data_IF_909653635120
#
_entry.id   IF_909653635120
#
_cell.length_a   1.000
_cell.length_b   1.000
_cell.length_c   1.000
_cell.angle_alpha   90.00
_cell.angle_beta   90.00
_cell.angle_gamma   90.00
#
_symmetry.space_group_name_H-M   'P 1'
#
loop_
_entity.id
_entity.type
_entity.pdbx_description
1 polymer ?
#
# COMPACT_ATOMS: atom_id res chain seq x y z
N UNK A 1 11.51 54.49 49.00
CA UNK A 1 11.44 53.66 47.59
C UNK A 1 11.30 51.72 47.49
N UNK A 2 10.31 51.66 47.33
CA UNK A 2 10.08 49.92 46.69
C UNK A 2 8.82 50.23 45.68
N UNK A 3 8.83 50.19 44.60
CA UNK A 3 8.22 49.99 43.55
C UNK A 3 7.35 49.13 43.52
N UNK A 4 6.17 48.35 43.41
CA UNK A 4 5.81 47.00 43.33
C UNK A 4 4.64 47.32 42.26
N UNK A 5 5.05 46.88 40.85
CA UNK A 5 4.69 46.61 39.60
C UNK A 5 3.76 45.69 39.64
N UNK A 6 2.21 46.30 39.07
CA UNK A 6 0.74 45.01 38.99
C UNK A 6 0.72 44.76 37.70
N UNK A 7 1.45 43.38 37.63
CA UNK A 7 1.61 42.66 36.26
C UNK A 7 -0.14 42.47 35.71
N UNK A 8 -0.59 42.89 34.88
CA UNK A 8 -1.62 42.37 34.39
C UNK A 8 -1.84 41.39 33.27
N UNK A 9 -1.88 39.81 33.87
CA UNK A 9 -2.37 38.83 33.01
C UNK A 9 -3.11 39.31 31.60
N UNK A 10 -2.57 39.07 30.48
CA UNK A 10 -3.61 39.12 29.07
C UNK A 10 -3.90 37.43 28.52
N UNK A 11 -5.08 37.11 29.01
CA UNK A 11 -6.13 36.49 29.22
C UNK A 11 -6.13 36.24 27.13
N UNK A 12 -5.34 35.20 26.47
CA UNK A 12 -5.57 34.87 25.41
C UNK A 12 -6.73 33.61 24.85
N UNK A 13 -7.77 34.37 24.87
CA UNK A 13 -9.07 33.07 24.50
C UNK A 13 -8.68 32.72 22.70
N UNK A 14 -8.50 31.39 22.78
CA UNK A 14 -8.34 30.61 21.78
C UNK A 14 -9.40 29.70 21.30
N UNK A 15 -10.35 30.62 20.89
CA UNK A 15 -11.71 30.05 20.02
C UNK A 15 -10.88 28.70 18.86
N UNK A 16 -11.42 27.87 19.25
CA UNK A 16 -11.61 26.25 18.71
C UNK A 16 -12.61 26.35 18.39
N UNK A 17 -13.06 27.27 16.80
CA UNK A 17 -14.03 26.40 15.71
C UNK A 17 -13.60 25.08 15.52
N UNK A 18 -14.80 24.04 16.37
CA UNK A 18 -14.97 22.61 15.74
C UNK A 18 -16.04 22.11 14.81
N UNK A 19 -15.44 22.35 13.29
CA UNK A 19 -15.88 21.90 12.41
C UNK A 19 -15.68 20.46 12.40
N UNK A 20 -16.96 19.82 12.59
CA UNK A 20 -17.18 18.32 12.26
C UNK A 20 -17.25 18.39 11.04
N UNK A 21 -16.13 18.05 9.77
CA UNK A 21 -16.34 17.26 8.78
C UNK A 21 -16.94 15.72 8.93
N UNK A 22 -17.38 15.47 9.01
CA UNK A 22 -17.94 14.02 8.62
C UNK A 22 -17.66 13.16 7.24
N UNK A 23 -16.54 12.35 7.77
CA UNK A 23 -15.64 11.80 6.94
C UNK A 23 -16.45 9.87 6.67
N UNK A 24 -17.33 10.40 5.45
CA UNK A 24 -17.79 9.23 5.12
C UNK A 24 -16.67 8.18 5.26
N UNK A 25 -17.12 6.63 5.92
CA UNK A 25 -16.14 5.58 5.91
C UNK A 25 -15.83 4.64 5.17
N UNK A 26 -14.94 5.15 4.48
CA UNK A 26 -14.10 4.54 3.07
C UNK A 26 -13.41 3.71 3.33
N UNK A 27 -13.38 2.65 2.10
CA UNK A 27 -12.91 1.53 2.31
C UNK A 27 -11.39 1.79 1.95
N UNK A 28 -10.72 1.90 2.78
CA UNK A 28 -9.03 2.21 2.65
C UNK A 28 -8.77 4.25 2.62
N UNK A 29 -8.44 4.53 3.59
CA UNK A 29 -7.91 5.87 3.41
C UNK A 29 -6.73 6.34 2.53
N UNK A 30 -6.37 5.24 1.58
CA UNK A 30 -5.02 5.35 1.06
C UNK A 30 -5.08 6.00 0.15
N UNK A 31 -5.79 6.12 -1.21
CA UNK A 31 -6.04 6.50 -2.19
C UNK A 31 -6.77 7.28 -2.70
N UNK A 32 -8.16 7.74 -1.53
CA UNK A 32 -9.46 8.35 -1.83
C UNK A 32 -10.46 7.29 -2.81
N UNK A 33 -9.87 5.96 -3.25
CA UNK A 33 -10.62 5.07 -4.12
C UNK A 33 -12.01 4.96 -3.29
N UNK A 34 -13.61 5.34 -3.66
CA UNK A 34 -14.73 5.22 -3.35
C UNK A 34 -15.08 3.60 -3.37
N UNK A 35 -15.14 2.53 -3.28
CA UNK A 35 -15.53 1.71 -3.79
C UNK A 35 -17.14 1.12 -3.58
N UNK A 36 -17.61 2.06 -2.64
CA UNK A 36 -19.46 1.44 -3.29
C UNK A 36 -19.62 3.07 -4.17
N UNK A 37 -19.36 4.19 -4.42
CA UNK A 37 -19.55 4.84 -5.52
C UNK A 37 -19.16 4.17 -6.92
N UNK A 38 -17.69 3.55 -6.26
CA UNK A 38 -17.59 2.67 -8.25
C UNK A 38 -18.16 1.88 -8.24
N UNK A 39 -18.88 0.87 -7.16
CA UNK A 39 -19.75 -0.03 -7.61
C UNK A 39 -21.15 0.52 -7.95
N UNK A 40 -21.45 1.97 -7.68
CA UNK A 40 -22.70 2.59 -7.97
C UNK A 40 -22.82 2.87 -9.66
N UNK A 41 -21.40 3.90 -9.85
CA UNK A 41 -21.47 4.22 -11.28
C UNK A 41 -21.24 3.42 -12.25
N UNK A 42 -20.75 1.76 -12.04
CA UNK A 42 -20.12 1.24 -12.86
C UNK A 42 -21.07 -0.28 -12.95
N UNK A 43 -22.25 -0.41 -13.04
CA UNK A 43 -23.26 -0.95 -13.28
C UNK A 43 -22.41 -2.57 -13.77
N UNK A 44 -21.85 -2.18 -14.74
CA UNK A 44 -20.67 -3.79 -15.39
C UNK A 44 -19.98 -3.97 -14.50
N UNK A 45 -18.86 -3.56 -14.07
CA UNK A 45 -17.99 -3.93 -13.13
C UNK A 45 -18.96 -4.57 -12.27
N UNK A 46 -19.40 -3.77 -11.39
CA UNK A 46 -20.30 -4.55 -10.50
C UNK A 46 -20.69 -5.45 -10.08
N UNK A 47 -21.36 -5.98 -11.80
CA UNK A 47 -21.99 -7.25 -12.43
C UNK A 47 -20.94 -8.25 -12.02
N UNK A 48 -19.58 -8.33 -12.51
CA UNK A 48 -18.79 -9.40 -12.01
C UNK A 48 -17.73 -9.29 -10.89
N UNK A 49 -17.46 -8.31 -10.40
CA UNK A 49 -17.03 -7.87 -8.52
C UNK A 49 -17.81 -7.92 -7.35
N UNK A 50 -19.19 -7.76 -7.67
CA UNK A 50 -20.31 -6.87 -6.58
C UNK A 50 -19.41 -5.93 -6.08
N UNK A 51 -20.06 -5.98 -4.90
CA UNK A 51 -19.43 -4.85 -3.77
C UNK A 51 -17.91 -5.08 -3.22
N UNK A 52 -17.04 -6.17 -3.86
CA UNK A 52 -15.90 -6.40 -2.83
C UNK A 52 -14.71 -5.58 -3.66
N UNK A 53 -14.45 -4.42 -2.47
CA UNK A 53 -13.73 -3.59 -2.53
C UNK A 53 -12.67 -3.62 -3.17
N UNK A 54 -11.28 -4.27 -3.28
CA UNK A 54 -10.40 -4.85 -3.31
C UNK A 54 -10.61 -5.63 -4.96
N UNK A 55 -11.19 -6.07 -5.17
CA UNK A 55 -11.53 -6.40 -6.48
C UNK A 55 -11.92 -5.28 -7.70
N UNK A 56 -12.76 -4.18 -6.86
CA UNK A 56 -13.21 -3.17 -7.61
C UNK A 56 -12.01 -1.87 -7.95
N UNK A 57 -11.09 -1.92 -6.75
CA UNK A 57 -10.31 -1.33 -6.82
C UNK A 57 -9.19 -2.12 -8.09
N UNK A 58 -8.51 -3.28 -7.70
CA UNK A 58 -7.60 -3.98 -8.82
C UNK A 58 -8.15 -4.12 -10.21
N UNK A 59 -9.74 -3.69 -10.46
CA UNK A 59 -10.40 -3.61 -11.95
C UNK A 59 -10.08 -1.78 -11.96
N UNK A 60 -9.98 -0.88 -11.16
CA UNK A 60 -10.09 0.27 -11.63
C UNK A 60 -8.61 0.55 -11.42
N UNK A 61 -7.71 0.15 -11.30
CA UNK A 61 -6.03 -0.02 -11.20
C UNK A 61 -5.60 -0.45 -12.37
N UNK A 62 -6.13 -1.53 -13.15
CA UNK A 62 -5.69 -2.25 -14.33
C UNK A 62 -6.61 -2.06 -15.55
N UNK A 63 -7.90 -1.22 -15.09
CA UNK A 63 -8.75 -0.88 -16.56
C UNK A 63 -9.50 0.42 -16.33
N UNK A 64 -9.97 0.31 -15.19
CA UNK A 64 -11.10 1.54 -14.70
C UNK A 64 -10.08 2.97 -14.84
N UNK A 65 -8.22 3.25 -14.82
CA UNK A 65 -7.58 4.65 -14.86
C UNK A 65 -7.86 4.64 -16.69
N UNK A 66 -7.37 3.28 -17.40
CA UNK A 66 -7.15 4.00 -18.85
C UNK A 66 -8.72 3.97 -19.94
N UNK A 67 -9.82 3.77 -19.03
CA UNK A 67 -11.03 3.61 -19.56
C UNK A 67 -11.91 5.18 -19.04
N UNK A 68 -11.00 5.51 -18.20
CA UNK A 68 -11.26 7.32 -17.87
C UNK A 68 -12.22 7.29 -16.83
N UNK A 69 -12.45 6.34 -16.06
CA UNK A 69 -13.10 5.52 -14.95
C UNK A 69 -12.92 6.87 -13.90
N UNK A 70 -14.13 7.58 -13.09
CA UNK A 70 -14.01 8.26 -12.10
C UNK A 70 -13.67 7.56 -10.53
N UNK A 71 -12.97 7.23 -10.17
CA UNK A 71 -12.26 6.76 -8.50
C UNK A 71 -13.35 7.18 -6.99
N UNK A 72 -14.32 7.98 -7.39
CA UNK A 72 -14.77 8.74 -6.25
C UNK A 72 -15.81 9.90 -7.03
N UNK A 73 -17.09 10.31 -6.41
CA UNK A 73 -17.63 11.62 -6.60
C UNK A 73 -17.04 12.99 -6.73
N UNK A 74 -16.35 12.82 -5.57
CA UNK A 74 -15.30 14.27 -6.23
C UNK A 74 -14.82 14.50 -7.45
N UNK A 75 -14.34 13.70 -7.99
CA UNK A 75 -13.37 13.25 -9.80
C UNK A 75 -14.60 13.60 -10.52
N UNK A 76 -15.63 12.81 -10.21
CA UNK A 76 -16.88 13.21 -11.34
C UNK A 76 -17.28 14.88 -11.19
N UNK A 77 -17.19 14.82 -10.09
CA UNK A 77 -17.93 16.48 -9.94
C UNK A 77 -17.34 17.36 -10.77
N UNK A 78 -15.43 17.28 -10.65
CA UNK A 78 -14.60 17.53 -10.74
C UNK A 78 -14.47 17.88 -12.72
N UNK A 79 -14.67 16.42 -12.98
CA UNK A 79 -14.95 16.43 -14.76
C UNK A 79 -13.85 15.65 -14.89
N UNK A 80 -12.50 15.74 -14.25
CA UNK A 80 -11.43 15.11 -14.36
C UNK A 80 -11.31 13.91 -14.04
N UNK A 81 -11.03 12.43 -14.29
CA UNK A 81 -10.34 11.31 -13.86
C UNK A 81 -9.02 11.89 -13.81
N UNK A 82 -8.85 11.30 -12.51
CA UNK A 82 -6.98 10.95 -11.67
C UNK A 82 -6.71 9.99 -12.36
N UNK A 83 -6.07 10.12 -13.14
CA UNK A 83 -5.30 8.52 -13.49
C UNK A 83 -3.66 8.88 -12.37
N UNK A 84 -3.53 8.72 -11.40
CA UNK A 84 -2.33 8.80 -10.36
C UNK A 84 -2.92 8.00 -9.42
N UNK A 85 -1.98 7.38 -8.62
CA UNK A 85 -2.40 6.70 -7.56
C UNK A 85 -1.22 7.65 -6.78
N UNK A 86 -1.42 7.97 -5.26
CA UNK A 86 -0.41 8.58 -4.42
C UNK A 86 0.24 7.73 -3.10
N UNK A 87 -0.75 7.12 -2.41
CA UNK A 87 -0.34 5.62 -1.69
C UNK A 87 0.00 4.65 -1.82
N UNK A 88 0.99 3.63 -2.53
CA UNK A 88 1.51 2.43 -2.78
C UNK A 88 2.90 2.04 -2.67
N UNK A 89 2.55 0.51 -2.68
CA UNK A 89 4.29 0.34 -2.50
C UNK A 89 4.65 0.02 -3.69
N UNK A 90 5.23 0.62 -4.20
CA UNK A 90 6.49 0.25 -5.59
C UNK A 90 7.53 -0.96 -5.20
N UNK A 91 7.74 -1.74 -6.10
CA UNK A 91 8.65 -2.90 -6.28
C UNK A 91 9.42 -2.98 -7.82
N UNK A 92 10.42 -2.29 -7.37
CA UNK A 92 11.60 -2.24 -8.73
C UNK A 92 12.70 -3.64 -8.39
N UNK A 93 12.13 -4.11 -9.48
CA UNK A 93 12.87 -5.45 -10.02
C UNK A 93 14.08 -5.16 -10.31
N UNK A 94 14.39 -4.31 -10.79
CA UNK A 94 15.45 -3.85 -12.01
C UNK A 94 16.95 -3.18 -10.80
N UNK A 95 15.83 -2.53 -10.04
CA UNK A 95 17.16 -1.98 -8.98
C UNK A 95 17.18 -2.95 -7.78
N UNK A 96 16.23 -3.61 -7.85
CA UNK A 96 15.66 -4.62 -6.04
C UNK A 96 15.40 -3.69 -5.36
N UNK A 97 14.67 -2.65 -5.15
CA UNK A 97 14.14 -1.92 -4.38
C UNK A 97 12.98 -1.59 -3.82
N UNK A 98 12.30 -1.84 -2.76
CA UNK A 98 10.76 -1.74 -2.36
C UNK A 98 10.44 0.01 -1.47
N UNK A 99 9.92 0.86 -1.97
CA UNK A 99 9.43 2.35 -1.53
C UNK A 99 7.74 2.02 -1.03
N UNK A 100 7.19 2.39 -0.25
CA UNK A 100 6.49 3.22 0.33
C UNK A 100 6.30 4.48 0.07
N UNK A 101 4.82 4.92 -0.70
CA UNK A 101 4.57 5.86 -1.16
C UNK A 101 3.41 6.23 0.16
N UNK A 102 3.29 7.72 0.68
CA UNK A 102 1.75 7.74 0.51
C UNK A 102 1.61 9.18 0.77
N UNK A 103 0.49 9.80 0.56
CA UNK A 103 0.09 10.93 -0.07
C UNK A 103 1.16 11.56 -1.16
N UNK A 104 1.80 10.81 -1.93
CA UNK A 104 2.58 11.23 -3.13
C UNK A 104 4.39 11.16 -2.56
N UNK A 105 4.03 11.26 -0.91
CA UNK A 105 5.85 11.54 -0.37
C UNK A 105 5.77 9.81 -0.12
N UNK A 106 8.13 9.42 -0.12
CA UNK A 106 8.25 8.04 0.39
C UNK A 106 8.17 8.28 1.74
N UNK A 107 7.39 7.17 2.30
CA UNK A 107 7.65 7.33 3.61
C UNK A 107 8.43 6.25 4.51
N UNK A 108 8.67 4.90 3.35
CA UNK A 108 9.82 4.08 3.54
C UNK A 108 10.49 3.39 2.28
N UNK A 109 11.63 3.53 2.47
CA UNK A 109 12.73 2.46 1.58
C UNK A 109 13.50 1.50 2.03
N UNK A 110 13.65 0.82 0.90
CA UNK A 110 14.63 -0.33 1.18
C UNK A 110 15.02 -1.03 0.04
N UNK A 111 16.45 -1.31 0.12
CA UNK A 111 16.41 -2.91 -0.68
C UNK A 111 15.84 -4.23 -0.54
N UNK A 112 15.45 -4.78 -1.35
CA UNK A 112 14.58 -5.91 -1.07
C UNK A 112 15.59 -7.19 -1.71
N UNK A 113 15.28 -8.44 -1.96
CA UNK A 113 15.01 -9.69 -2.74
C UNK A 113 13.94 -9.83 -3.37
N UNK A 114 13.98 -9.93 -4.52
CA UNK A 114 12.15 -10.58 -5.60
C UNK A 114 12.85 -11.90 -5.95
N UNK A 115 11.82 -12.42 -6.36
CA UNK A 115 11.95 -13.85 -7.23
C UNK A 115 13.02 -13.72 -7.95
N UNK A 116 13.21 -15.46 -7.87
CA UNK A 116 14.21 -16.16 -9.01
C UNK A 116 13.87 -15.48 -10.41
N UNK A 117 14.45 -15.34 -11.62
CA UNK A 117 14.05 -15.60 -12.88
C UNK A 117 14.14 -16.96 -13.67
N UNK A 118 15.65 -17.19 -13.12
CA UNK A 118 16.03 -18.49 -13.56
C UNK A 118 15.71 -19.15 -13.56
N UNK A 119 15.43 -19.94 -12.38
CA UNK A 119 14.20 -20.80 -11.76
C UNK A 119 12.84 -21.13 -11.95
N UNK A 120 12.10 -19.99 -12.91
CA UNK A 120 10.81 -19.67 -12.92
C UNK A 120 10.06 -19.04 -11.96
N UNK A 121 10.77 -18.44 -10.78
CA UNK A 121 10.19 -18.06 -9.56
C UNK A 121 9.85 -16.90 -9.55
N UNK A 122 9.66 -16.03 -10.75
CA UNK A 122 9.91 -14.65 -10.90
C UNK A 122 8.99 -13.84 -10.18
N UNK A 123 9.09 -12.70 -9.49
CA UNK A 123 7.94 -12.16 -8.62
C UNK A 123 7.15 -11.38 -10.11
N UNK A 124 5.72 -11.61 -10.29
CA UNK A 124 4.63 -10.95 -11.05
C UNK A 124 4.68 -9.72 -11.02
N UNK A 125 4.93 -9.07 -12.17
CA UNK A 125 5.07 -7.73 -12.87
C UNK A 125 3.20 -6.98 -12.66
N UNK A 126 3.14 -5.84 -12.72
CA UNK A 126 1.60 -5.64 -12.78
C UNK A 126 1.62 -4.82 -11.78
N UNK A 127 0.26 -4.64 -11.70
CA UNK A 127 -0.94 -3.64 -10.82
C UNK A 127 -1.60 -4.69 -9.92
N UNK A 128 -1.46 -4.70 -8.42
CA UNK A 128 -2.01 -5.53 -7.47
C UNK A 128 -2.13 -4.66 -6.17
N UNK A 129 -2.99 -5.36 -5.47
CA UNK A 129 -3.62 -4.79 -4.03
C UNK A 129 -3.14 -5.74 -2.84
N UNK A 130 -2.55 -4.90 -1.64
CA UNK A 130 -2.80 -5.78 -0.75
C UNK A 130 -3.89 -6.38 -0.34
N UNK A 131 -3.96 -7.47 -0.22
CA UNK A 131 -5.26 -8.43 0.56
C UNK A 131 -5.35 -9.09 1.55
N UNK A 132 -4.00 -9.30 2.01
CA UNK A 132 -4.42 -9.41 3.55
C UNK A 132 -3.10 -9.40 4.31
N UNK A 133 -3.32 -8.95 5.61
CA UNK A 133 -1.94 -8.97 6.57
C UNK A 133 -2.08 -10.14 7.64
N UNK A 134 -1.00 -10.65 7.86
CA UNK A 134 -0.86 -11.97 8.55
C UNK A 134 0.06 -11.67 9.83
N UNK A 135 -0.14 -11.85 10.75
CA UNK A 135 1.19 -11.53 12.03
C UNK A 135 1.46 -13.13 12.24
N UNK A 136 3.14 -13.35 11.77
CA UNK A 136 3.74 -14.78 11.79
C UNK A 136 2.96 -15.61 10.86
N UNK A 137 3.61 -16.54 10.20
CA UNK A 137 3.25 -17.65 9.48
C UNK A 137 4.35 -18.18 9.28
N UNK A 138 3.92 -19.49 8.69
CA UNK A 138 4.77 -20.72 7.73
C UNK A 138 4.16 -20.54 6.30
N UNK A 139 5.30 -20.12 5.50
CA UNK A 139 5.16 -19.97 4.14
C UNK A 139 5.76 -20.98 3.90
N UNK A 140 5.16 -22.29 2.98
CA UNK A 140 5.67 -23.63 2.31
C UNK A 140 5.90 -23.87 0.83
N UNK A 141 6.60 -24.44 0.69
CA UNK A 141 6.73 -24.96 -0.57
C UNK A 141 6.63 -26.75 -0.94
N UNK A 142 6.97 -26.94 -2.03
CA UNK A 142 7.31 -28.54 -2.23
C UNK A 142 8.38 -29.26 -1.34
N UNK A 143 9.51 -28.58 -1.09
CA UNK A 143 10.85 -28.62 0.02
C UNK A 143 11.11 -27.99 1.11
N UNK A 144 10.19 -27.12 1.00
CA UNK A 144 10.94 -25.94 2.06
C UNK A 144 9.85 -25.34 2.63
N UNK A 145 9.93 -24.21 4.38
CA UNK A 145 8.57 -24.37 5.00
C UNK A 145 9.62 -23.36 5.87
N UNK A 146 8.91 -22.38 6.09
CA UNK A 146 9.72 -20.84 5.84
C UNK A 146 9.04 -20.53 6.82
N UNK A 147 9.31 -19.86 8.34
CA UNK A 147 8.24 -18.68 9.00
C UNK A 147 8.25 -17.28 8.58
N UNK A 148 7.69 -16.65 8.52
CA UNK A 148 8.08 -14.92 8.40
C UNK A 148 7.04 -14.23 9.37
N UNK A 149 7.63 -13.36 9.88
CA UNK A 149 6.42 -12.42 11.24
C UNK A 149 5.76 -11.99 10.84
N UNK A 150 5.79 -10.79 9.48
CA UNK A 150 4.81 -10.04 8.42
C UNK A 150 4.97 -10.46 7.36
N UNK A 151 3.41 -11.08 7.08
CA UNK A 151 3.35 -11.46 5.61
C UNK A 151 2.10 -10.34 5.18
N UNK A 152 2.41 -9.96 3.94
CA UNK A 152 1.31 -9.31 3.37
C UNK A 152 1.24 -9.30 1.96
N UNK A 153 0.05 -10.53 1.64
CA UNK A 153 -0.63 -10.82 0.47
C UNK A 153 -0.93 -9.51 -0.59
N UNK A 154 -0.58 -9.44 -1.99
CA UNK A 154 -0.69 -8.84 -3.13
C UNK A 154 -1.41 -9.62 -4.16
N UNK A 155 -0.69 -10.98 -4.32
CA UNK A 155 -1.38 -11.50 -5.53
C UNK A 155 -1.06 -13.46 -5.31
N UNK A 156 -2.28 -13.80 -5.53
CA UNK A 156 -1.46 -15.55 -5.71
C UNK A 156 -1.43 -16.03 -3.92
N UNK A 157 -0.14 -16.85 -4.26
CA UNK A 157 0.61 -17.01 -3.29
C UNK A 157 1.94 -16.42 -2.72
N UNK A 158 1.80 -14.69 -3.52
CA UNK A 158 3.13 -13.65 -3.55
C UNK A 158 2.18 -12.55 -2.65
N UNK A 159 3.67 -12.34 -2.14
CA UNK A 159 3.59 -10.89 -0.70
C UNK A 159 5.10 -10.90 -0.43
N UNK A 160 4.35 -9.68 0.21
CA UNK A 160 5.80 -8.86 1.15
C UNK A 160 6.23 -9.38 2.28
N UNK A 161 7.31 -9.52 2.72
CA UNK A 161 7.64 -10.10 4.03
C UNK A 161 8.89 -10.23 4.55
N UNK A 162 8.88 -10.05 6.09
CA UNK A 162 10.52 -10.52 6.54
C UNK A 162 11.17 -11.56 6.04
N UNK A 163 12.56 -11.37 5.48
CA UNK A 163 13.80 -12.55 5.73
C UNK A 163 14.52 -12.74 6.48
N UNK A 164 14.07 -13.00 7.70
CA UNK A 164 15.57 -13.07 8.40
C UNK A 164 16.93 -13.71 8.77
N UNK A 165 16.35 -14.78 7.31
CA UNK A 165 17.62 -15.60 7.26
C UNK A 165 18.70 -15.29 5.89
N UNK A 166 18.16 -14.05 5.86
CA UNK A 166 19.62 -13.48 4.52
C UNK A 166 20.30 -11.64 5.68
N UNK A 167 21.42 -11.83 5.24
CA UNK A 167 21.90 -10.74 5.79
C UNK A 167 22.42 -9.87 4.67
N UNK A 168 22.14 -9.66 3.09
CA UNK A 168 22.04 -9.03 1.63
C UNK A 168 20.76 -8.94 1.15
N UNK A 169 21.22 -7.47 0.88
CA UNK A 169 19.69 -7.16 -0.32
C UNK A 169 20.09 -6.45 -1.20
N UNK A 170 18.97 -6.24 -2.27
CA UNK A 170 19.93 -5.61 -3.39
C UNK A 170 20.40 -6.16 -4.44
N UNK A 171 20.97 -5.48 -5.56
CA UNK A 171 21.64 -5.62 -6.45
C UNK A 171 21.48 -7.00 -7.57
N UNK A 172 21.94 -7.98 -8.22
CA UNK A 172 21.70 -9.21 -8.44
C UNK A 172 21.20 -10.71 -7.57
N UNK A 173 21.45 -10.44 -6.61
CA UNK A 173 21.09 -11.40 -5.63
C UNK A 173 19.69 -12.30 -6.06
N UNK A 174 18.52 -11.39 -6.58
CA UNK A 174 17.54 -12.27 -7.47
C UNK A 174 17.85 -13.30 -8.64
N UNK A 175 18.71 -12.87 -8.92
CA UNK A 175 19.06 -14.15 -10.50
C UNK A 175 19.37 -15.34 -10.22
N UNK A 176 20.55 -15.33 -8.47
CA UNK A 176 20.77 -16.74 -8.22
C UNK A 176 20.45 -17.15 -7.00
N UNK A 177 19.88 -16.28 -5.97
CA UNK A 177 19.52 -16.66 -4.66
C UNK A 177 18.27 -15.70 -4.67
N UNK A 178 16.94 -15.94 -5.22
CA UNK A 178 16.14 -15.21 -5.11
C UNK A 178 14.86 -15.93 -4.56
N UNK A 179 13.60 -15.07 -4.10
CA UNK A 179 12.98 -16.18 -3.57
C UNK A 179 11.98 -17.01 -4.42
N UNK A 180 10.89 -17.86 -4.25
CA UNK A 180 9.86 -18.24 -4.90
C UNK A 180 8.65 -17.35 -5.42
N UNK A 181 8.80 -15.87 -5.44
CA UNK A 181 8.02 -15.35 -6.20
C UNK A 181 7.68 -14.13 -4.80
N UNK A 182 8.21 -14.26 -3.59
CA UNK A 182 7.89 -13.36 -2.33
C UNK A 182 8.69 -12.31 -3.19
N UNK A 183 8.71 -10.89 -2.39
CA UNK A 183 9.34 -9.45 -1.88
C UNK A 183 10.29 -10.13 -0.31
N UNK A 184 11.40 -9.95 -0.57
CA UNK A 184 12.24 -10.35 0.64
C UNK A 184 12.77 -8.91 1.32
N UNK A 185 11.81 -8.77 2.14
CA UNK A 185 12.48 -7.24 2.92
C UNK A 185 13.77 -7.78 4.15
N UNK A 186 14.16 -6.72 4.41
CA UNK A 186 15.13 -6.50 6.31
C UNK A 186 13.45 -6.75 7.00
N UNK A 187 14.13 -7.64 8.17
CA UNK A 187 13.13 -7.54 9.41
C UNK A 187 12.45 -6.11 9.68
N UNK A 188 13.16 -5.14 9.84
CA UNK A 188 13.06 -3.94 10.25
C UNK A 188 11.96 -3.19 9.48
N UNK A 189 12.59 -3.29 8.17
CA UNK A 189 11.71 -2.71 6.80
C UNK A 189 10.36 -3.19 6.89
N UNK A 190 10.47 -5.01 6.92
CA UNK A 190 8.89 -5.32 6.74
C UNK A 190 8.01 -5.49 8.06
N UNK A 191 8.56 -4.99 9.49
CA UNK A 191 8.13 -4.58 10.52
C UNK A 191 7.22 -3.22 10.63
N UNK A 192 7.94 -2.15 9.91
CA UNK A 192 7.70 -0.81 10.08
C UNK A 192 6.79 -0.49 8.77
N UNK A 193 6.82 -1.79 7.28
CA UNK A 193 5.62 -1.38 6.23
C UNK A 193 4.31 -2.12 6.49
N UNK A 194 4.48 -3.28 7.72
CA UNK A 194 3.64 -3.79 8.01
C UNK A 194 2.73 -2.74 9.11
N UNK A 195 3.54 -2.05 10.07
CA UNK A 195 2.35 -1.69 10.87
C UNK A 195 1.77 -0.14 10.40
N UNK A 196 2.07 0.70 9.00
CA UNK A 196 1.90 1.42 8.44
C UNK A 196 1.07 1.33 6.99
N UNK A 197 0.77 -0.05 6.39
CA UNK A 197 0.61 -0.84 5.31
C UNK A 197 -0.95 -0.84 5.21
N UNK A 198 -2.40 -0.66 4.81
CA UNK A 198 -3.15 -1.09 4.93
C UNK A 198 -3.83 -2.55 4.25
N UNK A 199 -4.62 -2.83 4.77
CA UNK A 199 -5.71 -3.41 3.18
C UNK A 199 -6.13 -2.79 2.51
N UNK A 200 -6.01 -3.21 1.29
CA UNK A 200 -6.46 -2.03 0.22
C UNK A 200 -5.16 -1.40 -0.63
N UNK A 201 -4.27 -1.68 0.32
CA UNK A 201 -2.95 -0.38 -0.70
C UNK A 201 -2.60 -1.15 -2.01
N UNK A 202 -2.35 -0.21 -3.30
CA UNK A 202 -1.36 -0.61 -4.04
C UNK A 202 -0.20 -1.32 -4.02
N UNK A 203 0.14 -2.14 -4.18
CA UNK A 203 1.40 -2.88 -4.92
C UNK A 203 1.58 -2.76 -6.61
N UNK A 204 2.69 -1.88 -6.82
CA UNK A 204 3.38 -1.73 -8.23
C UNK A 204 4.41 -2.53 -8.40
N UNK A 205 4.30 -3.36 -9.28
CA UNK A 205 5.61 -4.36 -9.60
C UNK A 205 6.28 -4.23 -11.07
N UNK A 206 7.34 -3.42 -11.00
CA UNK A 206 7.89 -3.46 -12.58
C UNK A 206 9.39 -3.76 -12.59
#
# INVERSE_FOLDING_TARGET
MKTIIRMSALVFAVLFLNIIYTVPSHASDTDDFDADYYANAYADVRAVYGNNAIELYNHYLNYGMKEGRFKNAAEEASGVASCSIDTYVDVDIANQTMNYYKDGEIVLSSSCVTGNPNTGNSTPKGKFVVRSKIPGKYLVGPTWNVWVDRWMRFTGNVGLHDANWRSKFGGNIYKSDGSHGCVNLPTETAYSLYDIIDVGTAVIVH
#
